data_IF_287951884932
#
_entry.id   IF_287951884932
#
_cell.length_a   1.000
_cell.length_b   1.000
_cell.length_c   1.000
_cell.angle_alpha   90.00
_cell.angle_beta   90.00
_cell.angle_gamma   90.00
#
_symmetry.space_group_name_H-M   'P 1'
#
loop_
_entity.id
_entity.type
_entity.pdbx_description
1 polymer ?
#
# COMPACT_ATOMS: atom_id res chain seq x y z
N UNK A 1 -3.00 -17.51 0.81
CA UNK A 1 -3.81 -16.28 0.26
C UNK A 1 -2.83 -15.25 -0.17
N UNK A 2 -1.75 -15.39 0.88
CA UNK A 2 -1.00 -13.81 0.96
C UNK A 2 -0.23 -14.17 -0.93
N UNK A 3 0.57 -15.23 -0.72
CA UNK A 3 1.16 -15.29 -2.34
C UNK A 3 0.60 -14.69 -3.78
N UNK A 4 -0.71 -15.24 -3.39
CA UNK A 4 -1.73 -14.86 -4.33
C UNK A 4 -2.09 -13.86 -4.76
N UNK A 5 -2.16 -12.93 -3.56
CA UNK A 5 -2.88 -11.21 -3.93
C UNK A 5 -1.34 -10.42 -4.57
N UNK A 6 -0.21 -10.96 -3.78
CA UNK A 6 0.94 -10.42 -4.20
C UNK A 6 1.32 -10.25 -6.28
N UNK A 7 1.02 -11.92 -6.30
CA UNK A 7 1.19 -11.91 -7.79
C UNK A 7 0.19 -11.18 -8.56
N UNK A 8 -1.38 -11.36 -8.14
CA UNK A 8 -1.93 -10.80 -8.70
C UNK A 8 -1.84 -9.24 -8.93
N UNK A 9 -1.34 -8.71 -7.56
CA UNK A 9 -1.32 -7.11 -7.62
C UNK A 9 0.23 -6.46 -8.41
N UNK A 10 1.39 -7.50 -8.67
CA UNK A 10 2.47 -7.27 -9.46
C UNK A 10 1.94 -7.67 -11.07
N UNK A 11 0.95 -8.57 -10.85
CA UNK A 11 0.64 -8.20 -12.75
C UNK A 11 -0.15 -7.27 -13.19
N UNK A 12 -1.46 -6.75 -12.11
CA UNK A 12 -2.18 -6.07 -12.44
C UNK A 12 -1.16 -4.22 -12.23
N UNK A 13 -0.20 -4.52 -12.02
CA UNK A 13 0.63 -3.39 -11.48
C UNK A 13 1.31 -3.21 -12.93
N UNK A 14 2.58 -4.60 -13.52
CA UNK A 14 3.36 -4.59 -14.50
C UNK A 14 1.59 -4.33 -16.14
N UNK A 15 0.71 -4.69 -15.79
CA UNK A 15 0.05 -4.66 -17.29
C UNK A 15 -0.67 -3.16 -17.12
N UNK A 16 -0.58 -2.72 -16.12
CA UNK A 16 -1.18 -1.23 -16.18
C UNK A 16 -0.10 -0.27 -16.37
N UNK A 17 1.49 -0.47 -16.27
CA UNK A 17 2.48 0.49 -16.70
C UNK A 17 2.71 0.06 -18.46
N UNK A 18 2.70 -0.99 -18.39
CA UNK A 18 3.17 -1.67 -19.71
C UNK A 18 1.95 -0.92 -20.85
N UNK A 19 0.49 -0.95 -20.42
CA UNK A 19 -0.57 -0.11 -21.30
C UNK A 19 -0.06 1.21 -21.51
N UNK A 20 0.38 2.08 -20.03
CA UNK A 20 0.73 3.19 -20.32
C UNK A 20 1.79 3.52 -21.22
N UNK A 21 2.77 2.55 -21.41
CA UNK A 21 3.85 2.77 -22.37
C UNK A 21 3.74 2.48 -23.54
N UNK A 22 3.10 1.27 -23.89
CA UNK A 22 2.88 0.96 -25.31
C UNK A 22 2.03 1.30 -25.97
N UNK A 23 0.90 1.87 -25.77
CA UNK A 23 -0.69 1.72 -26.14
C UNK A 23 -1.02 3.27 -26.17
N UNK A 24 -1.21 3.87 -27.57
CA UNK A 24 -1.62 5.27 -27.50
C UNK A 24 -2.93 5.50 -26.97
N UNK A 25 -2.25 6.66 -26.32
CA UNK A 25 -3.28 7.65 -25.21
C UNK A 25 -5.12 7.44 -25.46
N UNK A 26 -6.03 7.15 -24.87
CA UNK A 26 -7.22 7.73 -24.87
C UNK A 26 -7.40 9.05 -24.84
N UNK A 27 -8.42 9.67 -25.66
CA UNK A 27 -8.56 10.91 -26.19
C UNK A 27 -8.78 11.27 -24.75
N UNK A 28 -8.75 12.27 -24.52
CA UNK A 28 -8.55 13.32 -23.40
C UNK A 28 -7.70 12.81 -22.10
N UNK A 29 -6.84 12.11 -22.32
CA UNK A 29 -5.76 11.48 -21.49
C UNK A 29 -4.49 12.36 -21.99
N UNK A 30 -4.11 13.53 -21.15
CA UNK A 30 -2.74 14.31 -21.51
C UNK A 30 -1.44 13.13 -20.97
N UNK A 31 -0.21 13.56 -21.31
CA UNK A 31 0.95 13.07 -21.13
C UNK A 31 1.37 13.56 -19.56
N UNK A 32 0.06 14.59 -19.06
CA UNK A 32 0.66 14.60 -17.33
C UNK A 32 -0.12 13.33 -17.03
N UNK A 33 -1.23 12.99 -17.50
CA UNK A 33 -2.19 11.86 -16.66
C UNK A 33 -1.07 10.46 -16.95
N UNK A 34 -0.57 10.59 -18.02
CA UNK A 34 0.50 9.41 -18.03
C UNK A 34 1.66 9.76 -17.26
N UNK A 35 2.37 10.42 -17.09
CA UNK A 35 3.36 10.44 -15.95
C UNK A 35 2.66 9.98 -14.53
N UNK A 36 1.59 10.59 -14.22
CA UNK A 36 0.96 10.45 -12.88
C UNK A 36 0.84 8.75 -12.60
N UNK A 37 0.22 8.28 -13.83
CA UNK A 37 0.07 7.05 -14.08
C UNK A 37 1.37 5.70 -13.89
N UNK A 38 2.35 6.54 -14.78
CA UNK A 38 3.52 5.86 -14.06
C UNK A 38 4.49 5.91 -12.64
N UNK A 39 4.33 7.15 -12.34
CA UNK A 39 4.65 7.49 -10.82
C UNK A 39 3.94 6.56 -9.99
N UNK A 40 2.45 6.42 -9.54
CA UNK A 40 1.95 6.00 -8.80
C UNK A 40 2.09 4.47 -9.10
N UNK A 41 1.62 3.84 -10.48
CA UNK A 41 2.02 2.47 -10.71
C UNK A 41 3.24 2.14 -10.55
N UNK A 42 4.55 2.51 -10.60
CA UNK A 42 5.94 2.07 -10.38
C UNK A 42 5.95 2.21 -8.67
N UNK A 43 5.82 3.58 -8.03
CA UNK A 43 5.23 3.33 -6.90
C UNK A 43 4.40 2.03 -5.86
N UNK A 44 3.51 1.51 -6.85
CA UNK A 44 2.70 0.50 -6.07
C UNK A 44 3.65 -1.21 -6.13
N UNK A 45 4.45 -0.98 -7.95
CA UNK A 45 4.97 -2.11 -7.57
C UNK A 45 6.16 -1.96 -6.73
N UNK A 46 6.96 -1.00 -5.77
CA UNK A 46 7.96 -1.05 -5.55
C UNK A 46 7.27 -1.36 -4.22
N UNK A 47 6.24 -0.65 -3.57
CA UNK A 47 5.51 -1.07 -2.21
C UNK A 47 5.36 -2.62 -1.94
N UNK A 48 4.87 -3.29 -2.93
CA UNK A 48 4.28 -4.79 -3.15
C UNK A 48 6.22 -5.54 -2.98
N UNK A 49 6.64 -5.67 -3.61
CA UNK A 49 8.35 -5.68 -3.32
C UNK A 49 8.77 -6.04 -1.91
N UNK A 50 8.70 -4.29 -1.91
CA UNK A 50 9.29 -4.04 -0.20
C UNK A 50 7.80 -5.03 1.10
N UNK A 51 6.86 -4.78 1.02
CA UNK A 51 6.03 -5.70 1.52
C UNK A 51 6.69 -6.90 1.32
N UNK A 52 6.68 -7.58 0.30
CA UNK A 52 7.38 -8.83 0.10
C UNK A 52 8.50 -9.36 0.57
N UNK A 53 9.53 -8.58 0.79
CA UNK A 53 10.60 -9.02 0.94
C UNK A 53 10.87 -8.33 2.81
N UNK A 54 10.05 -8.04 3.30
CA UNK A 54 9.60 -7.64 4.74
C UNK A 54 9.36 -8.63 5.38
N UNK A 55 7.87 -9.36 4.59
CA UNK A 55 7.40 -10.69 5.29
C UNK A 55 8.84 -11.54 5.46
N UNK A 56 9.47 -11.80 4.48
CA UNK A 56 10.87 -12.86 3.77
C UNK A 56 11.67 -12.43 5.26
N UNK A 57 11.88 -11.64 5.65
CA UNK A 57 12.68 -11.10 6.67
C UNK A 57 11.85 -11.36 8.15
N UNK A 58 10.78 -11.59 7.95
CA UNK A 58 9.87 -11.76 9.30
C UNK A 58 9.21 -10.22 10.21
N UNK A 59 9.45 -9.40 9.46
CA UNK A 59 9.32 -8.16 9.56
C UNK A 59 7.85 -7.86 9.35
N UNK A 60 6.91 -8.40 10.21
CA UNK A 60 4.87 -8.33 10.03
C UNK A 60 4.82 -6.82 9.78
N UNK A 61 5.63 -5.96 10.60
CA UNK A 61 5.03 -4.73 11.11
C UNK A 61 5.13 -3.74 9.78
N UNK A 62 6.54 -3.73 9.41
CA UNK A 62 6.89 -3.19 8.06
C UNK A 62 6.12 -3.57 6.79
N UNK A 63 5.83 -5.20 6.75
CA UNK A 63 5.18 -5.46 5.41
C UNK A 63 3.73 -5.08 5.84
N UNK A 64 3.13 -4.93 6.66
CA UNK A 64 1.78 -4.95 6.84
C UNK A 64 1.86 -3.01 5.97
N UNK A 65 2.79 -1.85 6.35
CA UNK A 65 2.65 -0.78 6.18
C UNK A 65 3.15 -0.42 4.59
N UNK A 66 4.01 -1.68 4.12
CA UNK A 66 4.25 -1.49 2.33
C UNK A 66 2.77 -1.85 2.00
N UNK A 67 2.23 -2.83 2.52
CA UNK A 67 1.03 -3.84 1.91
C UNK A 67 0.31 -2.41 1.83
N UNK A 68 -0.47 -1.87 2.94
CA UNK A 68 -1.28 -0.92 2.88
C UNK A 68 -1.22 0.07 2.09
N UNK A 69 0.13 0.58 1.93
CA UNK A 69 0.33 1.44 0.90
C UNK A 69 0.24 1.03 -0.63
N UNK A 70 0.58 0.31 -0.70
CA UNK A 70 -0.04 -0.71 -2.13
C UNK A 70 -1.42 -1.05 -2.41
N UNK A 71 -2.07 -1.40 -1.63
CA UNK A 71 -3.31 -1.20 -1.67
C UNK A 71 -3.80 -0.19 -1.76
N UNK A 72 -3.94 1.29 -1.15
CA UNK A 72 -3.90 2.55 -0.96
C UNK A 72 -4.14 3.18 -2.54
N UNK A 73 -3.43 2.60 -3.11
CA UNK A 73 -2.75 2.96 -4.97
C UNK A 73 -3.87 2.26 -5.68
N UNK A 74 -3.51 1.05 -5.28
CA UNK A 74 -4.72 0.47 -6.06
C UNK A 74 -6.32 0.68 -6.12
N UNK A 75 -6.33 1.22 -4.69
CA UNK A 75 -7.73 1.10 -4.59
C UNK A 75 -8.47 2.57 -5.10
N UNK A 76 -7.54 3.62 -5.76
CA UNK A 76 -7.20 4.44 -5.95
C UNK A 76 -8.00 4.70 -8.02
N UNK A 77 -8.40 3.43 -8.11
CA UNK A 77 -8.95 3.18 -9.43
C UNK A 77 -10.50 3.43 -9.27
N UNK A 78 -10.91 2.69 -7.95
CA UNK A 78 -12.63 3.23 -7.59
C UNK A 78 -12.73 4.06 -7.47
N UNK A 79 -11.64 4.87 -6.79
CA UNK A 79 -11.93 6.19 -6.22
C UNK A 79 -11.76 7.28 -7.17
N UNK A 80 -11.01 7.15 -8.39
CA UNK A 80 -11.02 7.89 -9.52
C UNK A 80 -12.51 8.07 -10.40
N UNK A 81 -13.17 6.19 -10.45
CA UNK A 81 -14.75 6.61 -11.01
C UNK A 81 -15.27 7.35 -10.40
N UNK A 82 -15.59 6.76 -9.09
CA UNK A 82 -16.32 7.67 -8.18
C UNK A 82 -16.02 9.44 -8.08
N UNK A 83 -14.98 10.22 -8.47
CA UNK A 83 -14.80 11.43 -8.48
C UNK A 83 -15.15 11.35 -10.25
N UNK A 84 -15.33 11.39 -10.77
CA UNK A 84 -14.70 11.19 -12.34
C UNK A 84 -16.99 11.56 -12.41
N UNK A 85 -17.29 10.36 -12.01
CA UNK A 85 -18.90 10.40 -11.99
C UNK A 85 -19.59 11.63 -11.33
N UNK A 86 -18.80 11.95 -9.98
CA UNK A 86 -19.40 12.92 -10.03
C UNK A 86 -19.28 14.19 -10.30
N UNK A 87 -17.93 14.66 -10.87
CA UNK A 87 -17.42 15.51 -11.53
C UNK A 87 -18.25 16.07 -12.47
N UNK A 88 -18.50 14.80 -13.66
CA UNK A 88 -19.12 14.94 -14.60
C UNK A 88 -20.29 15.29 -14.35
N UNK A 89 -20.80 14.95 -13.31
CA UNK A 89 -22.60 15.29 -13.26
C UNK A 89 -22.92 16.67 -12.81
N UNK A 90 -21.87 17.02 -12.05
CA UNK A 90 -22.32 18.61 -11.70
C UNK A 90 -22.06 19.45 -12.57
N UNK A 91 -20.58 19.52 -13.49
CA UNK A 91 -19.71 20.19 -13.76
C UNK A 91 -19.07 20.08 -15.39
N UNK A 92 -19.78 18.55 -15.57
CA UNK A 92 -20.17 18.48 -17.43
C UNK A 92 -18.44 17.44 -17.55
N UNK A 93 -18.54 17.01 -18.90
CA UNK A 93 -16.93 16.65 -18.81
C UNK A 93 -15.90 17.11 -18.45
N UNK A 94 -14.71 16.92 -17.54
CA UNK A 94 -13.50 17.58 -17.91
C UNK A 94 -12.56 17.71 -18.62
N UNK A 95 -11.92 18.62 -18.98
CA UNK A 95 -10.77 18.66 -19.56
C UNK A 95 -9.81 17.84 -19.26
N UNK A 96 -8.94 18.46 -19.86
CA UNK A 96 -7.66 16.63 -20.00
C UNK A 96 -7.10 16.92 -18.67
N UNK A 97 -6.61 18.54 -18.35
CA UNK A 97 -5.98 18.51 -17.07
C UNK A 97 -6.70 18.78 -15.91
N UNK A 98 -7.74 18.73 -16.15
CA UNK A 98 -9.00 18.83 -14.83
C UNK A 98 -9.07 17.52 -14.46
N UNK A 99 -9.06 16.45 -15.29
CA UNK A 99 -9.33 15.22 -15.51
C UNK A 99 -8.08 14.35 -14.93
N UNK A 100 -6.74 14.78 -15.36
CA UNK A 100 -5.42 14.33 -15.04
C UNK A 100 -5.31 14.89 -13.02
N UNK A 101 -5.80 16.16 -12.94
CA UNK A 101 -5.75 16.59 -11.45
C UNK A 101 -7.07 16.06 -10.17
N UNK A 102 -7.59 15.28 -10.82
CA UNK A 102 -8.91 14.74 -10.16
C UNK A 102 -8.50 12.91 -9.93
N UNK A 103 -8.08 12.78 -10.80
CA UNK A 103 -7.27 11.23 -10.92
C UNK A 103 -6.23 11.05 -9.88
N UNK A 104 -5.03 12.02 -10.22
CA UNK A 104 -4.19 12.36 -9.34
C UNK A 104 -4.55 12.63 -7.53
N UNK A 105 -5.48 13.00 -7.67
CA UNK A 105 -6.06 13.89 -6.03
C UNK A 105 -6.72 12.03 -5.49
N UNK A 106 -7.30 11.24 -6.18
CA UNK A 106 -7.99 10.04 -5.87
C UNK A 106 -6.32 9.72 -4.87
N UNK A 107 -5.57 9.48 -5.67
CA UNK A 107 -4.58 8.24 -5.43
C UNK A 107 -3.83 9.53 -4.11
N UNK A 108 -3.62 10.38 -4.35
CA UNK A 108 -2.93 11.21 -2.95
C UNK A 108 -4.01 11.25 -1.72
N UNK A 109 -5.21 10.90 -2.15
CA UNK A 109 -6.25 11.19 -0.63
C UNK A 109 -6.22 9.63 -0.14
N UNK A 110 -6.36 8.93 -1.02
CA UNK A 110 -6.15 7.31 -0.78
C UNK A 110 -4.52 7.29 0.12
N UNK A 111 -3.64 7.59 -0.12
CA UNK A 111 -2.56 7.20 0.26
C UNK A 111 -2.24 8.10 1.88
N UNK A 112 -2.84 9.43 2.05
CA UNK A 112 -2.81 9.84 2.86
C UNK A 112 -3.71 9.37 3.64
N UNK A 113 -4.70 8.61 3.54
CA UNK A 113 -5.86 7.80 4.43
C UNK A 113 -5.18 7.02 4.63
N UNK A 114 -4.63 6.24 3.97
CA UNK A 114 -3.39 5.04 4.68
C UNK A 114 -2.61 5.09 5.83
N UNK A 115 -1.23 6.06 5.50
CA UNK A 115 -0.51 7.25 5.97
C UNK A 115 -0.84 7.43 7.89
N UNK A 116 -2.45 8.11 7.27
CA UNK A 116 -3.25 8.58 8.47
C UNK A 116 -3.64 7.33 9.35
N UNK A 117 -4.09 6.21 8.84
CA UNK A 117 -4.20 4.74 9.27
C UNK A 117 -2.87 3.82 10.16
N UNK A 118 -2.09 4.38 9.74
CA UNK A 118 -0.77 3.42 10.02
C UNK A 118 -0.18 4.68 10.92
N UNK A 119 -0.44 5.67 10.74
CA UNK A 119 0.39 6.95 12.01
C UNK A 119 -0.31 6.38 13.43
N UNK A 120 -2.01 6.33 13.50
CA UNK A 120 -3.10 5.98 14.67
C UNK A 120 -2.98 4.22 14.87
N UNK A 121 -1.68 3.65 14.49
CA UNK A 121 -1.94 2.29 15.59
C UNK A 121 -0.58 2.22 16.47
N UNK A 122 -1.08 2.16 17.44
CA UNK A 122 0.72 1.83 18.24
C UNK A 122 1.45 0.55 17.96
N UNK A 123 2.55 0.61 18.00
CA UNK A 123 3.62 -0.45 17.83
C UNK A 123 2.81 -1.41 18.71
N UNK A 124 2.91 -2.59 18.48
CA UNK A 124 2.48 -3.47 19.68
C UNK A 124 3.66 -3.68 20.73
N UNK A 125 3.02 -3.77 22.11
CA UNK A 125 4.09 -4.17 22.99
C UNK A 125 5.10 -4.85 22.91
N UNK A 126 6.35 -4.32 23.32
CA UNK A 126 7.37 -5.49 22.78
C UNK A 126 7.08 -6.31 23.88
N UNK A 127 7.10 -7.08 23.31
CA UNK A 127 6.68 -8.75 23.96
C UNK A 127 8.34 -8.85 25.54
N UNK A 128 7.80 -8.54 26.54
CA UNK A 128 8.70 -8.80 27.79
C UNK A 128 8.88 -10.13 27.69
N UNK A 129 10.38 -10.75 27.03
CA UNK A 129 10.82 -11.98 27.13
C UNK A 129 10.77 -12.31 28.77
N UNK A 130 11.08 -11.45 29.59
CA UNK A 130 11.42 -11.24 31.02
C UNK A 130 10.83 -12.06 31.74
N UNK A 131 9.91 -12.61 31.34
CA UNK A 131 8.72 -12.95 32.96
C UNK A 131 8.91 -14.58 32.62
N UNK A 132 9.58 -15.16 31.64
CA UNK A 132 10.09 -17.15 32.28
C UNK A 132 11.14 -17.71 32.07
N UNK A 133 11.85 -16.64 32.86
CA UNK A 133 13.29 -17.28 32.99
C UNK A 133 13.77 -16.99 34.88
N UNK A 134 13.14 -16.80 35.89
CA UNK A 134 12.93 -16.31 36.70
C UNK A 134 12.44 -17.54 38.08
N UNK A 135 11.50 -18.74 37.27
CA UNK A 135 11.70 -19.57 38.09
C UNK A 135 11.61 -21.03 38.61
N UNK A 136 13.27 -21.15 37.69
CA UNK A 136 13.73 -22.26 37.64
C UNK A 136 14.94 -22.49 38.13
N UNK A 137 15.68 -21.21 38.60
CA UNK A 137 16.90 -20.71 39.01
C UNK A 137 16.75 -20.76 40.82
N UNK A 138 15.36 -20.53 41.64
CA UNK A 138 15.56 -20.54 42.83
C UNK A 138 15.17 -21.42 42.89
N UNK A 139 14.60 -22.85 42.23
CA UNK A 139 14.14 -24.27 42.50
C UNK A 139 15.38 -25.28 42.53
N UNK A 140 16.69 -24.61 42.31
CA UNK A 140 17.95 -25.25 42.02
C UNK A 140 18.78 -25.14 43.44
N UNK A 141 18.63 -23.83 43.81
CA UNK A 141 19.59 -23.78 44.98
C UNK A 141 18.58 -24.55 46.20
N UNK A 142 17.30 -24.11 46.15
CA UNK A 142 16.84 -24.98 47.56
C UNK A 142 16.78 -26.45 47.30
N UNK A 143 17.44 -27.43 46.39
CA UNK A 143 17.43 -28.61 46.53
C UNK A 143 18.60 -29.17 46.89
N UNK A 144 19.53 -28.15 47.04
CA UNK A 144 20.74 -28.87 46.99
C UNK A 144 21.64 -28.57 48.51
N UNK A 145 20.63 -28.48 49.57
CA UNK A 145 20.97 -28.22 51.03
C UNK A 145 20.26 -29.68 51.70
N UNK A 146 20.38 -31.07 51.49
CA UNK A 146 20.17 -31.87 52.71
C UNK A 146 21.10 -32.83 51.97
#
# INVERSE_FOLDING_TARGET
AGRLVVLCGLLAGLSALWMTLFYPHPVGDGDFLSALRLLFGSAMLSFIVLGFTTIRRGDVTRHRAWMMRGYAIGLGAGTQMLILMAGELIAGPPSEFSRALLMGAAWVINLAVAEWILRKRPAPPARTVSAAVSPMHERSIAAGDL
#
